data_IF_117697254625
#
_entry.id   IF_117697254625
#
_cell.length_a   1.000
_cell.length_b   1.000
_cell.length_c   1.000
_cell.angle_alpha   90.00
_cell.angle_beta   90.00
_cell.angle_gamma   90.00
#
_symmetry.space_group_name_H-M   'P 1'
#
loop_
_entity.id
_entity.type
_entity.pdbx_description
1 polymer ?
#
# COMPACT_ATOMS: atom_id res chain seq x y z
N UNK A 1 -3.07 8.54 3.48
CA UNK A 1 -2.25 8.27 2.69
C UNK A 1 -1.29 8.14 1.70
N UNK A 2 -2.54 8.06 0.15
CA UNK A 2 -2.02 8.05 -1.04
C UNK A 2 -1.54 9.82 -1.46
N UNK A 3 -2.36 10.75 -1.13
CA UNK A 3 -1.74 12.06 -1.49
C UNK A 3 -0.54 12.24 -0.65
N UNK A 4 -0.12 11.90 0.39
CA UNK A 4 0.79 12.11 0.82
C UNK A 4 1.80 11.43 0.16
N UNK A 5 2.07 10.21 0.06
CA UNK A 5 3.48 9.04 -0.10
C UNK A 5 3.46 9.66 -2.25
N UNK A 6 2.12 9.51 -2.94
CA UNK A 6 2.25 9.29 -4.43
C UNK A 6 1.91 10.59 -4.71
N UNK A 7 1.48 11.64 -4.04
CA UNK A 7 1.11 12.86 -4.78
C UNK A 7 2.58 13.99 -3.94
N UNK A 8 2.42 14.22 -3.21
CA UNK A 8 3.37 15.19 -2.24
C UNK A 8 4.64 14.25 -1.90
N UNK A 9 3.87 13.09 -2.08
CA UNK A 9 5.59 12.80 -1.16
C UNK A 9 7.14 12.16 -2.43
N UNK A 10 7.54 11.41 -1.73
CA UNK A 10 9.04 10.97 -2.24
C UNK A 10 8.55 10.11 -3.64
N UNK A 11 7.52 9.15 -3.69
CA UNK A 11 6.95 8.57 -4.70
C UNK A 11 6.16 9.03 -5.41
N UNK A 12 6.24 10.42 -6.18
CA UNK A 12 5.03 10.97 -6.96
C UNK A 12 5.42 10.95 -8.35
N UNK A 13 6.46 10.19 -8.57
CA UNK A 13 6.56 10.04 -10.35
C UNK A 13 7.57 8.57 -10.28
N UNK A 14 7.22 7.87 -10.97
CA UNK A 14 7.35 6.63 -11.62
C UNK A 14 8.67 5.71 -11.58
N UNK A 15 10.04 6.80 -12.16
CA UNK A 15 11.22 6.71 -11.66
C UNK A 15 11.55 6.47 -10.07
N UNK A 16 10.87 6.94 -8.93
CA UNK A 16 10.92 6.47 -7.91
C UNK A 16 10.85 5.53 -7.18
N UNK A 17 9.61 4.72 -8.17
CA UNK A 17 8.83 3.93 -7.96
C UNK A 17 7.37 3.85 -7.79
N UNK A 18 6.81 3.14 -8.80
CA UNK A 18 4.98 2.89 -9.14
C UNK A 18 4.66 3.17 -7.85
N UNK A 19 3.28 3.24 -7.38
CA UNK A 19 2.33 3.57 -6.23
C UNK A 19 2.29 2.16 -6.23
N UNK A 20 1.85 0.92 -6.99
CA UNK A 20 1.72 -0.37 -7.04
C UNK A 20 3.29 -1.05 -6.54
N UNK A 21 4.53 -1.07 -7.00
CA UNK A 21 5.51 -1.00 -6.48
C UNK A 21 5.38 -1.17 -5.06
N UNK A 22 5.57 0.23 -5.11
CA UNK A 22 5.41 0.35 -3.19
C UNK A 22 4.50 0.62 -2.17
N UNK A 23 3.29 0.53 -2.68
CA UNK A 23 2.23 0.13 -2.01
C UNK A 23 1.89 -1.78 -1.87
N UNK A 24 2.30 -2.38 -3.20
CA UNK A 24 1.44 -3.52 -3.37
C UNK A 24 1.91 -4.49 -3.46
N UNK A 25 3.27 -4.31 -3.42
CA UNK A 25 5.03 -5.54 -3.56
C UNK A 25 4.72 -6.50 -2.40
N UNK A 26 4.32 -5.97 -1.01
CA UNK A 26 4.35 -7.09 -0.24
C UNK A 26 2.73 -7.93 -0.37
N UNK A 27 1.72 -7.26 -0.98
CA UNK A 27 0.54 -8.02 -1.29
C UNK A 27 1.09 -9.23 -2.21
N UNK A 28 1.83 -8.98 -3.28
CA UNK A 28 2.24 -9.68 -4.04
C UNK A 28 2.98 -11.16 -3.76
N UNK A 29 4.37 -11.07 -2.34
CA UNK A 29 4.75 -11.37 -1.63
C UNK A 29 3.74 -12.57 -0.83
N UNK A 30 2.43 -11.71 -0.22
CA UNK A 30 1.63 -12.90 0.53
C UNK A 30 0.87 -14.00 -0.22
N UNK A 31 0.27 -12.84 -1.34
CA UNK A 31 -0.26 -14.50 -2.72
C UNK A 31 0.57 -15.47 -3.32
N UNK A 32 1.81 -15.01 -3.56
CA UNK A 32 2.99 -15.70 -3.89
C UNK A 32 3.45 -17.36 -3.07
N UNK A 33 3.33 -16.58 -1.82
CA UNK A 33 3.36 -17.40 -0.88
C UNK A 33 2.09 -18.62 -0.64
N UNK A 34 1.12 -17.51 -0.54
CA UNK A 34 -0.60 -18.39 -0.64
C UNK A 34 -1.00 -19.55 -1.66
N UNK A 35 -0.02 -19.10 -2.78
CA UNK A 35 0.07 -19.84 -4.15
C UNK A 35 0.81 -21.08 -4.04
N UNK A 36 2.01 -21.06 -3.04
CA UNK A 36 3.07 -22.42 -2.81
C UNK A 36 4.08 -22.33 -4.14
N UNK A 37 4.11 -23.22 -4.73
CA UNK A 37 4.86 -23.83 -5.77
C UNK A 37 4.64 -23.60 -6.97
N UNK A 38 2.84 -23.07 -7.30
CA UNK A 38 2.52 -22.75 -8.35
C UNK A 38 2.82 -21.32 -8.66
N UNK A 39 3.56 -21.04 -9.45
CA UNK A 39 4.13 -19.94 -10.70
C UNK A 39 2.75 -18.99 -11.05
N UNK A 40 3.33 -17.78 -11.43
CA UNK A 40 2.30 -17.40 -11.97
C UNK A 40 2.41 -17.62 -14.06
N UNK A 41 1.45 -17.64 -14.56
CA UNK A 41 1.62 -17.99 -16.20
C UNK A 41 1.59 -16.92 -16.85
N UNK A 42 0.43 -16.16 -16.24
CA UNK A 42 0.05 -14.39 -17.29
C UNK A 42 -0.61 -13.75 -16.08
N UNK A 43 -0.25 -12.05 -16.86
CA UNK A 43 -0.85 -11.29 -15.99
C UNK A 43 -1.50 -10.08 -17.09
N UNK A 44 -3.03 -9.65 -16.37
CA UNK A 44 -3.27 -8.18 -17.07
C UNK A 44 -3.38 -7.25 -16.22
N UNK A 45 -3.53 -6.26 -16.63
CA UNK A 45 -3.06 -4.87 -15.63
C UNK A 45 -3.59 -3.89 -16.60
N UNK A 46 -4.38 -3.01 -15.85
CA UNK A 46 -5.46 -1.63 -16.08
C UNK A 46 -5.47 -0.95 -15.47
N UNK A 47 -5.05 0.37 -15.51
CA UNK A 47 -5.00 1.32 -14.81
C UNK A 47 -4.80 2.98 -15.19
N UNK A 48 -4.91 4.10 -14.10
CA UNK A 48 -4.65 5.48 -15.01
C UNK A 48 -4.87 6.54 -13.98
N UNK A 49 -4.34 7.48 -13.95
CA UNK A 49 -4.85 8.77 -13.24
C UNK A 49 -6.03 9.65 -13.50
N UNK A 50 -7.35 9.17 -13.14
CA UNK A 50 -8.89 9.79 -13.46
C UNK A 50 -8.97 10.85 -12.98
N UNK A 51 -8.09 10.77 -11.52
CA UNK A 51 -8.91 12.22 -10.75
C UNK A 51 -7.51 13.19 -10.25
N UNK A 52 -6.57 12.80 -9.79
CA UNK A 52 -6.08 13.51 -8.93
C UNK A 52 -4.59 14.26 -10.47
N UNK A 53 -4.99 15.07 -10.84
CA UNK A 53 -4.91 15.86 -12.41
C UNK A 53 -4.93 16.98 -12.66
N UNK A 54 -4.23 17.89 -13.33
CA UNK A 54 -4.70 19.59 -13.52
C UNK A 54 -6.15 19.33 -14.18
N UNK A 55 -6.88 18.36 -14.91
CA UNK A 55 -8.15 18.65 -15.49
C UNK A 55 -8.95 18.42 -14.49
N UNK A 56 -9.07 18.06 -13.50
CA UNK A 56 -9.98 17.55 -12.70
C UNK A 56 -9.47 19.20 -11.67
N UNK A 57 -8.65 19.57 -11.66
CA UNK A 57 -8.69 20.97 -10.60
C UNK A 57 -10.17 21.64 -10.40
N UNK A 58 -10.63 21.85 -9.20
CA UNK A 58 -11.52 22.88 -8.69
C UNK A 58 -11.09 24.53 -9.48
N UNK A 59 -11.91 24.79 -10.13
CA UNK A 59 -11.67 26.27 -10.75
C UNK A 59 -11.22 26.97 -9.62
N UNK A 60 -12.20 27.28 -8.51
CA UNK A 60 -11.93 27.73 -7.28
C UNK A 60 -10.11 27.65 -6.29
N UNK A 61 -9.73 26.42 -6.87
CA UNK A 61 -8.93 25.66 -6.19
C UNK A 61 -7.49 26.33 -5.94
N UNK A 62 -7.18 27.21 -4.77
CA UNK A 62 -5.76 27.80 -5.11
C UNK A 62 -4.71 27.05 -5.54
N UNK A 63 -3.24 27.66 -5.17
CA UNK A 63 -1.96 26.84 -5.78
C UNK A 63 -1.27 26.11 -4.54
N UNK A 64 -1.96 26.91 -3.56
CA UNK A 64 -1.27 26.18 -2.26
C UNK A 64 -2.29 26.15 -1.21
N UNK A 65 -2.54 24.94 -0.52
CA UNK A 65 -3.53 24.98 0.65
C UNK A 65 -3.91 25.99 1.52
N UNK A 66 -2.67 26.46 2.15
CA UNK A 66 -3.10 27.37 3.10
C UNK A 66 -3.69 28.58 2.99
N UNK A 67 -3.43 29.09 1.60
CA UNK A 67 -4.94 29.85 1.57
C UNK A 67 -5.67 29.91 0.19
N UNK A 68 -6.02 28.30 0.14
CA UNK A 68 -7.17 27.76 -1.12
C UNK A 68 -8.17 28.45 -0.48
N UNK A 69 -9.36 29.03 -1.50
CA UNK A 69 -10.74 29.06 -1.26
C UNK A 69 -11.67 28.26 -0.79
N UNK A 70 -11.16 26.92 -1.54
CA UNK A 70 -11.84 25.48 -1.25
C UNK A 70 -11.39 25.04 -0.07
N UNK A 71 -10.66 25.02 0.43
CA UNK A 71 -9.69 24.49 1.47
C UNK A 71 -10.66 23.32 2.44
N UNK A 72 -11.28 24.27 3.30
CA UNK A 72 -12.42 23.99 4.39
C UNK A 72 -13.49 22.75 3.84
N UNK A 73 -13.63 22.44 2.54
CA UNK A 73 -14.51 22.34 1.91
C UNK A 73 -13.50 20.85 1.23
N UNK A 74 -12.48 21.06 1.00
CA UNK A 74 -11.36 19.97 0.16
C UNK A 74 -10.94 18.78 0.94
N UNK A 75 -10.93 17.49 0.86
CA UNK A 75 -10.49 16.37 1.41
C UNK A 75 -9.32 16.26 1.20
N UNK A 76 -8.52 17.19 0.46
CA UNK A 76 -6.92 16.78 0.22
C UNK A 76 -6.48 18.22 0.84
N UNK A 77 -6.77 19.25 1.76
CA UNK A 77 -6.49 20.19 2.33
C UNK A 77 -5.04 19.60 3.27
N UNK A 78 -4.03 20.40 2.99
CA UNK A 78 -2.76 20.04 3.72
C UNK A 78 -3.13 20.65 4.98
N UNK A 79 -3.83 21.42 5.43
CA UNK A 79 -4.04 21.70 7.14
C UNK A 79 -4.29 20.86 7.33
N UNK A 80 -6.01 20.15 7.17
CA UNK A 80 -6.26 18.84 7.63
C UNK A 80 -5.21 17.65 7.74
N UNK A 81 -4.61 17.61 6.71
CA UNK A 81 -3.68 16.21 6.81
C UNK A 81 -2.60 16.50 7.91
N UNK A 82 -2.01 18.06 8.22
CA UNK A 82 -1.30 17.88 8.69
C UNK A 82 -1.17 18.73 9.91
N UNK A 83 -1.55 19.93 9.56
CA UNK A 83 -1.44 21.02 10.96
C UNK A 83 -3.05 20.54 12.09
N UNK A 84 -3.83 20.39 11.46
CA UNK A 84 -4.66 19.87 12.72
C UNK A 84 -5.05 18.70 13.35
N UNK A 85 -4.25 17.66 12.92
CA UNK A 85 -3.58 16.45 14.11
C UNK A 85 -2.86 16.69 14.77
N UNK A 86 -1.99 17.81 14.19
CA UNK A 86 -0.77 18.01 15.25
C UNK A 86 -1.36 19.07 15.99
N UNK A 87 -2.22 19.73 15.90
CA UNK A 87 -2.88 20.68 16.95
C UNK A 87 -3.56 19.96 17.92
N UNK A 88 -4.02 18.90 17.46
CA UNK A 88 -4.68 17.69 18.75
C UNK A 88 -3.78 16.67 19.22
N UNK A 89 -2.82 16.81 19.04
CA UNK A 89 -1.23 16.44 19.58
C UNK A 89 -1.10 15.30 18.91
N UNK A 90 -1.63 14.79 17.66
CA UNK A 90 -1.24 14.07 16.96
C UNK A 90 0.09 13.98 16.18
N UNK A 91 1.10 13.58 16.44
CA UNK A 91 2.53 13.76 15.79
C UNK A 91 2.72 12.60 15.23
N UNK A 92 2.15 11.63 14.86
CA UNK A 92 2.32 10.54 14.27
C UNK A 92 2.18 10.37 12.67
N UNK A 93 2.35 9.59 11.85
CA UNK A 93 2.15 9.82 10.31
C UNK A 93 0.65 10.82 10.31
N UNK A 94 1.07 11.11 9.26
CA UNK A 94 1.73 11.73 7.90
C UNK A 94 2.60 13.04 8.51
N UNK A 95 2.28 13.47 9.69
CA UNK A 95 2.49 15.15 10.39
C UNK A 95 4.19 14.91 10.23
N UNK A 96 4.62 13.81 10.86
CA UNK A 96 6.28 13.32 11.35
C UNK A 96 7.12 13.04 9.89
N UNK A 97 6.44 12.95 9.29
CA UNK A 97 7.20 12.74 7.60
C UNK A 97 7.69 14.12 7.23
N UNK A 98 6.62 15.48 7.00
CA UNK A 98 6.91 16.62 6.51
C UNK A 98 7.72 17.62 7.26
N UNK A 99 8.40 16.92 8.48
CA UNK A 99 9.79 17.59 9.44
C UNK A 99 10.55 17.11 9.66
N UNK A 100 11.78 17.70 9.44
CA UNK A 100 13.42 16.75 9.24
C UNK A 100 13.38 16.14 10.98
N UNK A 101 12.93 16.64 11.95
CA UNK A 101 12.91 16.40 13.51
C UNK A 101 11.85 15.89 13.83
N UNK A 102 11.29 16.24 15.38
CA UNK A 102 10.17 15.99 16.18
C UNK A 102 9.34 16.57 15.64
N UNK A 103 7.90 16.80 15.15
CA UNK A 103 7.06 17.73 14.75
C UNK A 103 6.99 19.22 15.67
N UNK A 104 6.86 19.90 15.62
CA UNK A 104 6.86 21.06 16.36
C UNK A 104 6.00 21.92 15.46
N UNK A 105 5.28 23.27 15.89
CA UNK A 105 4.00 24.04 15.44
C UNK A 105 4.65 24.99 14.38
N UNK A 106 5.99 25.51 14.27
CA UNK A 106 6.52 26.21 13.55
C UNK A 106 6.99 25.49 12.36
N UNK A 107 7.49 24.22 12.48
CA UNK A 107 8.07 22.96 11.38
C UNK A 107 6.98 22.60 10.32
N UNK A 108 6.01 22.31 11.50
CA UNK A 108 4.57 21.64 10.40
C UNK A 108 4.05 23.10 9.37
N UNK A 109 3.94 23.88 10.14
CA UNK A 109 3.66 25.10 9.49
C UNK A 109 4.26 25.74 8.34
N UNK A 110 5.86 25.59 8.55
CA UNK A 110 6.63 26.14 7.14
C UNK A 110 6.82 25.01 6.71
N UNK A 111 6.35 24.01 6.89
CA UNK A 111 6.73 22.67 5.69
C UNK A 111 5.05 22.51 4.83
N UNK A 112 3.88 23.43 5.14
CA UNK A 112 2.67 23.64 4.14
C UNK A 112 2.77 24.92 3.66
N UNK A 113 3.83 25.80 3.91
CA UNK A 113 3.61 27.10 3.47
C UNK A 113 4.95 26.69 1.92
N UNK A 114 5.98 26.13 2.59
CA UNK A 114 7.67 26.13 1.78
C UNK A 114 7.46 25.51 0.52
N UNK A 115 6.86 23.69 0.81
CA UNK A 115 7.15 22.72 0.18
C UNK A 115 5.96 22.30 -0.70
N UNK A 116 6.45 21.42 -1.28
CA UNK A 116 5.21 20.51 -2.10
C UNK A 116 4.29 19.62 -1.02
N UNK A 117 4.41 19.61 0.25
CA UNK A 117 3.58 18.94 0.94
C UNK A 117 2.38 20.29 1.21
N UNK A 118 2.28 21.33 1.02
CA UNK A 118 1.87 22.73 0.99
C UNK A 118 0.98 22.59 -0.58
N UNK A 119 0.98 22.29 -1.31
CA UNK A 119 0.48 22.25 -2.83
C UNK A 119 -0.83 22.08 -3.05
N UNK A 120 -0.92 22.04 -3.80
CA UNK A 120 -2.33 21.84 -4.71
C UNK A 120 -1.95 20.44 -5.01
N UNK A 121 -2.81 19.16 -4.79
CA UNK A 121 -2.72 17.85 -5.67
C UNK A 121 -3.46 18.13 -6.67
N UNK A 122 -3.63 18.64 -7.39
CA UNK A 122 -3.70 18.45 -8.79
C UNK A 122 -2.99 19.24 -9.63
N UNK A 123 -2.25 20.60 -9.33
CA UNK A 123 -1.15 21.14 -9.89
C UNK A 123 0.60 20.58 -9.90
N UNK A 124 0.29 19.19 -9.07
CA UNK A 124 1.55 18.42 -8.71
C UNK A 124 2.38 17.81 -9.72
N UNK A 125 1.04 17.51 -10.75
CA UNK A 125 1.91 16.51 -11.69
C UNK A 125 2.13 15.21 -11.55
N UNK A 126 1.40 14.62 -11.24
CA UNK A 126 1.75 13.09 -10.47
C UNK A 126 1.76 12.20 -11.48
N UNK A 127 2.74 11.23 -11.64
CA UNK A 127 2.26 10.26 -12.70
C UNK A 127 1.92 8.91 -12.55
N UNK A 128 1.13 9.29 -10.85
CA UNK A 128 1.12 7.91 -10.64
C UNK A 128 -0.46 7.38 -10.86
N UNK A 129 -0.93 5.97 -10.57
CA UNK A 129 -2.19 5.35 -10.95
C UNK A 129 -3.29 5.78 -9.45
N UNK A 130 -4.18 6.34 -9.38
CA UNK A 130 -5.28 6.39 -8.75
C UNK A 130 -6.47 5.28 -8.66
N UNK A 131 -6.08 4.47 -9.52
CA UNK A 131 -7.16 2.89 -9.64
C UNK A 131 -6.23 2.27 -10.91
N UNK A 132 -5.78 0.96 -10.26
CA UNK A 132 -5.62 -0.10 -10.99
C UNK A 132 -6.13 -1.44 -10.36
N UNK A 133 -6.54 -2.22 -11.43
CA UNK A 133 -6.56 -3.66 -11.89
C UNK A 133 -5.82 -4.40 -11.64
N UNK A 134 -5.62 -5.54 -11.44
CA UNK A 134 -4.47 -6.53 -11.82
C UNK A 134 -5.32 -7.96 -11.83
N UNK A 135 -4.85 -9.03 -12.88
CA UNK A 135 -5.49 -10.38 -12.69
C UNK A 135 -4.49 -11.04 -13.07
N UNK A 136 -4.35 -12.46 -12.06
CA UNK A 136 -2.74 -12.99 -12.41
C UNK A 136 -3.61 -14.46 -12.61
N UNK A 137 -3.07 -14.82 -13.37
CA UNK A 137 -3.27 -16.94 -13.69
C UNK A 137 -2.21 -17.29 -13.44
N UNK A 138 -2.16 -18.34 -12.58
CA UNK A 138 -1.34 -19.51 -11.95
C UNK A 138 -1.56 -21.07 -12.37
N UNK A 139 -0.03 -21.60 -12.71
CA UNK A 139 -0.22 -23.03 -12.87
C UNK A 139 -1.38 -23.69 -11.86
N UNK A 140 -2.37 -24.89 -12.76
CA UNK A 140 -3.73 -25.31 -12.17
C UNK A 140 -4.50 -24.92 -11.94
N UNK A 141 -4.55 -23.31 -13.27
CA UNK A 141 -6.08 -22.50 -13.12
C UNK A 141 -6.60 -21.62 -12.08
N UNK A 142 -5.85 -21.63 -10.95
CA UNK A 142 -5.85 -20.37 -9.98
C UNK A 142 -5.87 -18.91 -9.95
N UNK A 143 -6.83 -18.19 -9.89
CA UNK A 143 -7.05 -17.38 -10.02
C UNK A 143 -6.46 -16.42 -9.13
N UNK A 144 -6.36 -15.01 -9.29
CA UNK A 144 -6.33 -13.74 -8.40
C UNK A 144 -6.34 -12.47 -9.25
N UNK A 145 -7.50 -11.91 -8.37
CA UNK A 145 -7.88 -10.46 -9.18
C UNK A 145 -8.08 -9.22 -7.67
N UNK A 146 -7.13 -7.75 -8.23
CA UNK A 146 -6.56 -6.80 -7.23
C UNK A 146 -7.20 -6.03 -7.72
N UNK A 147 -7.47 -5.16 -6.63
CA UNK A 147 -8.07 -3.48 -6.91
C UNK A 147 -7.13 -2.66 -5.95
N UNK A 148 -6.28 -2.01 -6.51
CA UNK A 148 -5.45 -0.97 -6.18
C UNK A 148 -6.16 0.81 -6.19
N UNK A 149 -6.79 0.87 -5.02
CA UNK A 149 -7.16 2.02 -5.20
C UNK A 149 -6.82 3.11 -4.40
N UNK A 150 -6.25 4.34 -4.70
CA UNK A 150 -5.64 5.55 -4.09
C UNK A 150 -6.56 6.14 -2.85
N UNK A 151 -7.76 6.63 -3.67
CA UNK A 151 -8.68 7.47 -2.70
C UNK A 151 -9.75 6.63 -2.08
N UNK A 152 -9.35 6.09 -1.01
CA UNK A 152 -10.70 5.45 0.12
C UNK A 152 -10.31 5.64 1.50
N UNK A 153 -11.39 5.52 2.16
CA UNK A 153 -11.87 6.20 3.38
C UNK A 153 -11.21 5.49 4.80
N UNK A 154 -10.13 4.37 4.23
CA UNK A 154 -8.98 3.42 5.10
C UNK A 154 -7.75 4.18 5.15
N UNK A 155 -7.69 3.99 5.98
CA UNK A 155 -5.65 4.28 5.81
C UNK A 155 -5.31 3.22 5.88
N UNK A 156 -4.50 3.13 5.09
CA UNK A 156 -3.55 1.63 4.47
C UNK A 156 -4.70 0.30 4.47
N UNK A 157 -5.99 0.93 4.31
CA UNK A 157 -6.41 -0.31 4.17
C UNK A 157 -6.66 -1.37 2.99
N UNK A 158 -6.67 -3.08 3.60
CA UNK A 158 -6.55 -3.83 2.21
C UNK A 158 -8.18 -4.82 2.99
N UNK A 159 -8.68 -5.15 2.08
CA UNK A 159 -9.82 -6.50 2.12
C UNK A 159 -9.33 -7.95 1.22
N UNK A 160 -9.16 -8.96 2.22
CA UNK A 160 -8.94 -9.89 1.55
C UNK A 160 -10.05 -11.24 1.67
N UNK A 161 -10.25 -11.89 0.49
CA UNK A 161 -11.03 -13.07 0.31
C UNK A 161 -10.23 -14.12 -0.27
N UNK A 162 -10.08 -15.25 0.34
CA UNK A 162 -9.28 -16.65 -0.19
C UNK A 162 -10.65 -17.58 -0.11
N UNK A 163 -10.77 -18.19 -1.82
CA UNK A 163 -11.60 -18.86 -1.63
C UNK A 163 -10.83 -20.67 -1.74
N UNK A 164 -11.32 -21.38 -1.00
CA UNK A 164 -10.82 -22.95 -1.54
C UNK A 164 -12.01 -23.83 -1.64
N UNK A 165 -11.56 -25.07 -1.95
CA UNK A 165 -12.58 -26.07 -2.16
C UNK A 165 -13.43 -26.78 -0.96
N UNK A 166 -12.91 -26.26 0.23
CA UNK A 166 -13.73 -26.09 1.38
C UNK A 166 -14.36 -25.05 1.88
N UNK A 167 -13.69 -24.54 1.90
CA UNK A 167 -14.27 -23.25 2.48
C UNK A 167 -13.46 -21.81 1.97
N UNK A 168 -14.16 -20.62 2.60
CA UNK A 168 -13.19 -19.50 2.58
C UNK A 168 -12.85 -18.58 3.91
N UNK A 169 -12.01 -17.44 3.14
CA UNK A 169 -11.32 -16.75 4.33
C UNK A 169 -11.21 -15.51 4.15
N UNK A 170 -11.63 -14.50 5.57
CA UNK A 170 -12.46 -13.20 4.95
C UNK A 170 -11.25 -12.24 5.91
N UNK A 171 -10.52 -11.19 5.56
CA UNK A 171 -10.07 -10.49 6.51
C UNK A 171 -10.43 -8.81 5.85
N UNK A 172 -10.57 -8.04 6.70
CA UNK A 172 -10.20 -6.36 6.42
C UNK A 172 -8.79 -6.25 7.05
N UNK A 173 -8.04 -7.22 7.62
CA UNK A 173 -7.05 -6.41 8.22
C UNK A 173 -7.13 -5.60 9.46
N UNK A 174 -8.19 -5.85 10.03
CA UNK A 174 -8.84 -4.99 11.53
C UNK A 174 -8.61 -5.80 12.47
N UNK A 175 -7.67 -6.36 12.74
CA UNK A 175 -7.47 -7.60 13.85
C UNK A 175 -8.05 -9.09 14.05
N UNK A 176 -8.69 -8.56 12.47
CA UNK A 176 -9.91 -10.18 12.60
C UNK A 176 -9.71 -10.92 11.34
N UNK A 177 -9.69 -12.50 11.73
CA UNK A 177 -9.82 -13.31 10.61
C UNK A 177 -11.01 -14.18 10.73
N UNK A 178 -11.78 -13.89 9.74
CA UNK A 178 -13.18 -15.10 9.55
C UNK A 178 -12.81 -15.87 8.73
N UNK A 179 -13.52 -17.32 8.85
CA UNK A 179 -13.08 -18.48 7.86
C UNK A 179 -14.62 -19.27 8.17
N UNK A 180 -14.93 -19.41 6.86
CA UNK A 180 -16.28 -20.10 6.76
C UNK A 180 -15.89 -22.26 6.36
N UNK A 181 -15.98 -22.45 7.00
CA UNK A 181 -15.86 -23.94 6.65
C UNK A 181 -17.06 -24.57 5.86
N UNK A 182 -17.21 -24.50 5.00
CA UNK A 182 -18.47 -25.21 3.86
C UNK A 182 -18.72 -26.94 4.37
N UNK A 183 -17.73 -27.58 4.52
CA UNK A 183 -17.86 -29.10 5.01
C UNK A 183 -18.94 -28.90 6.44
N UNK A 184 -18.66 -28.37 7.36
CA UNK A 184 -19.80 -28.34 8.47
C UNK A 184 -20.71 -26.54 8.20
N UNK A 185 -20.42 -26.03 7.62
CA UNK A 185 -21.60 -24.90 7.89
C UNK A 185 -21.23 -24.07 8.85
N UNK A 186 -20.14 -24.04 9.08
CA UNK A 186 -19.79 -23.08 10.80
C UNK A 186 -19.17 -21.70 10.53
N UNK A 187 -19.44 -20.89 10.58
CA UNK A 187 -18.25 -19.47 10.82
C UNK A 187 -17.81 -19.59 12.05
N UNK A 188 -16.50 -19.46 11.78
CA UNK A 188 -15.16 -19.29 13.24
C UNK A 188 -14.36 -17.71 12.87
N UNK A 189 -14.31 -16.70 13.80
CA UNK A 189 -13.65 -15.53 14.05
C UNK A 189 -12.67 -15.67 14.82
N UNK A 190 -11.54 -15.48 14.32
CA UNK A 190 -9.88 -15.65 14.54
C UNK A 190 -9.76 -13.79 15.25
N UNK A 191 -10.04 -13.74 16.31
CA UNK A 191 -8.99 -12.33 16.81
C UNK A 191 -7.20 -12.95 17.13
N UNK A 192 -6.17 -11.95 16.57
CA UNK A 192 -5.18 -12.51 16.90
C UNK A 192 -4.68 -11.27 18.08
N UNK A 193 -4.30 -11.89 19.19
CA UNK A 193 -3.99 -11.08 20.30
C UNK A 193 -3.01 -9.84 20.14
N UNK A 194 -3.67 -8.61 20.40
CA UNK A 194 -3.18 -7.06 19.41
C UNK A 194 -1.36 -6.73 20.62
N UNK A 195 -0.29 -6.20 19.78
CA UNK A 195 0.46 -6.05 19.80
C UNK A 195 0.33 -5.27 21.39
N UNK A 196 0.89 -5.57 22.53
CA UNK A 196 1.12 -4.72 23.65
C UNK A 196 2.39 -3.94 24.16
N UNK A 197 3.44 -3.99 22.67
CA UNK A 197 4.88 -3.04 22.91
C UNK A 197 4.08 -1.78 22.00
N UNK A 198 4.48 -0.95 22.64
CA UNK A 198 4.34 0.84 22.24
C UNK A 198 5.53 0.75 21.50
N UNK A 199 5.89 1.15 19.77
CA UNK A 199 7.23 1.74 18.92
C UNK A 199 6.52 2.60 17.85
N UNK A 200 7.82 2.53 17.25
CA UNK A 200 7.27 3.28 15.71
C UNK A 200 7.36 2.36 14.80
N UNK A 201 7.56 0.90 15.36
CA UNK A 201 7.02 -0.12 14.78
C UNK A 201 5.85 -1.12 14.46
N UNK A 202 5.21 -0.51 15.90
CA UNK A 202 3.51 -0.87 15.74
C UNK A 202 2.79 -0.11 15.26
N UNK A 203 3.69 0.80 14.31
CA UNK A 203 2.48 1.80 13.41
C UNK A 203 1.99 0.61 12.39
N UNK A 204 0.35 1.41 11.99
CA UNK A 204 -0.28 0.45 10.49
C UNK A 204 -0.40 -1.36 10.81
N UNK A 205 -0.72 -1.57 12.30
CA UNK A 205 -1.05 -2.82 12.67
C UNK A 205 0.39 -3.74 13.23
N UNK A 206 1.86 -3.05 12.83
CA UNK A 206 2.41 -3.87 13.85
C UNK A 206 3.32 -4.90 12.91
N UNK A 207 2.65 -5.23 11.75
CA UNK A 207 3.87 -6.13 10.99
C UNK A 207 5.36 -5.75 10.92
N UNK A 208 6.05 -4.56 11.18
CA UNK A 208 7.28 -4.35 11.23
C UNK A 208 7.83 -4.75 12.20
N UNK A 209 6.94 -4.67 13.59
CA UNK A 209 7.52 -5.21 14.92
C UNK A 209 8.23 -6.66 14.33
N UNK A 210 7.02 -7.41 14.03
CA UNK A 210 6.98 -9.00 13.92
C UNK A 210 8.29 -9.37 13.19
N UNK A 211 8.00 -8.94 12.00
CA UNK A 211 9.20 -8.76 10.81
C UNK A 211 10.96 -8.78 11.70
N UNK A 212 10.97 -7.73 12.17
CA UNK A 212 12.51 -7.35 13.47
C UNK A 212 12.87 -8.45 14.38
N UNK A 213 10.96 -8.50 15.28
CA UNK A 213 11.60 -9.58 16.11
C UNK A 213 12.16 -10.43 15.46
N UNK A 214 11.33 -11.55 14.60
CA UNK A 214 11.72 -13.09 13.36
C UNK A 214 12.97 -12.66 13.46
N UNK A 215 13.28 -11.37 12.63
CA UNK A 215 14.87 -11.50 12.34
C UNK A 215 15.67 -11.48 13.07
N UNK A 216 15.79 -10.48 14.44
CA UNK A 216 16.64 -10.93 15.68
C UNK A 216 17.18 -11.93 15.97
N UNK A 217 15.74 -12.33 16.38
CA UNK A 217 15.07 -14.17 16.80
C UNK A 217 16.35 -14.95 15.63
N UNK A 218 15.76 -15.23 14.95
CA UNK A 218 16.43 -16.18 13.91
C UNK A 218 17.91 -15.51 13.93
N UNK A 219 18.97 -14.71 13.91
CA UNK A 219 19.99 -14.22 13.88
C UNK A 219 20.86 -14.75 15.61
N UNK A 220 19.90 -14.40 15.99
CA UNK A 220 20.55 -14.96 17.68
C UNK A 220 20.55 -16.39 17.62
N UNK A 221 20.02 -17.40 16.97
CA UNK A 221 19.59 -18.47 17.42
C UNK A 221 20.47 -19.26 15.91
N UNK A 222 21.22 -18.09 15.35
CA UNK A 222 21.54 -18.93 13.76
C UNK A 222 20.56 -20.14 13.04
N UNK A 223 19.57 -19.51 13.09
CA UNK A 223 18.13 -20.87 12.47
C UNK A 223 17.28 -19.34 11.45
N UNK A 224 18.22 -19.57 10.07
CA UNK A 224 17.79 -19.48 8.83
C UNK A 224 15.84 -19.88 8.94
N UNK A 225 15.74 -20.96 9.33
CA UNK A 225 14.51 -21.54 9.14
C UNK A 225 13.18 -21.14 9.45
N UNK A 226 13.46 -19.91 10.79
CA UNK A 226 12.55 -18.90 11.23
C UNK A 226 12.11 -18.27 10.32
N UNK A 227 12.78 -17.49 9.05
CA UNK A 227 12.15 -17.03 7.98
C UNK A 227 12.02 -17.31 7.08
N UNK A 228 10.39 -17.60 6.63
CA UNK A 228 9.82 -18.61 5.58
C UNK A 228 10.31 -17.76 4.02
N UNK A 229 10.33 -16.46 3.89
CA UNK A 229 10.87 -15.61 3.13
C UNK A 229 12.20 -16.07 2.21
N UNK A 230 12.70 -16.10 1.23
CA UNK A 230 13.81 -16.64 0.77
C UNK A 230 14.34 -15.56 0.18
N UNK A 231 15.38 -15.11 -0.62
CA UNK A 231 16.25 -14.29 -1.49
C UNK A 231 15.59 -14.48 -3.36
N UNK A 232 14.88 -15.69 -3.37
CA UNK A 232 14.85 -15.85 -4.12
C UNK A 232 12.82 -15.96 -4.33
N UNK A 233 11.88 -16.07 -3.21
CA UNK A 233 11.29 -15.59 -3.26
C UNK A 233 10.73 -14.25 -3.27
N UNK A 234 11.68 -13.27 -2.45
CA UNK A 234 11.24 -12.17 -3.01
C UNK A 234 11.55 -11.44 -4.27
N UNK A 235 12.78 -12.11 -4.81
CA UNK A 235 13.00 -11.73 -6.25
C UNK A 235 12.08 -12.08 -7.40
N UNK A 236 11.19 -12.91 -6.98
CA UNK A 236 10.72 -13.24 -8.29
C UNK A 236 9.20 -12.50 -8.04
N UNK A 237 8.70 -12.66 -6.72
CA UNK A 237 7.33 -11.47 -6.37
C UNK A 237 7.52 -10.14 -7.10
N UNK A 238 8.81 -9.50 -6.38
CA UNK A 238 9.50 -8.05 -7.31
C UNK A 238 9.58 -8.42 -8.97
N UNK A 239 9.76 -8.88 -9.70
CA UNK A 239 9.88 -9.28 -10.88
C UNK A 239 8.42 -9.19 -10.84
N UNK A 240 7.67 -9.62 -10.43
CA UNK A 240 6.32 -10.05 -10.84
C UNK A 240 5.22 -8.81 -10.99
N UNK A 241 5.79 -8.22 -10.20
CA UNK A 241 5.35 -6.66 -9.76
C UNK A 241 6.10 -6.02 -11.07
N UNK A 242 6.55 -6.06 -11.38
CA UNK A 242 7.34 -5.21 -12.36
C UNK A 242 6.62 -5.49 -13.83
N UNK A 243 6.12 -7.10 -13.72
CA UNK A 243 5.80 -7.54 -14.70
C UNK A 243 4.18 -6.91 -15.14
N UNK A 244 3.53 -6.37 -13.59
CA UNK A 244 2.08 -6.04 -13.42
C UNK A 244 2.52 -4.97 -13.90
N UNK A 245 3.49 -3.77 -13.97
CA UNK A 245 3.04 -2.44 -14.46
C UNK A 245 3.61 -1.95 -15.48
N UNK A 246 4.58 -3.51 -16.22
CA UNK A 246 4.48 -3.61 -17.81
C UNK A 246 3.26 -3.89 -18.88
N UNK A 247 2.92 -4.63 -17.78
CA UNK A 247 1.40 -4.88 -18.49
C UNK A 247 0.08 -4.13 -18.66
N UNK A 248 0.44 -2.97 -17.39
CA UNK A 248 -0.78 -1.86 -17.32
C UNK A 248 -0.09 -0.75 -18.46
N UNK A 249 1.21 -0.50 -18.69
CA UNK A 249 1.82 0.27 -19.36
C UNK A 249 1.75 0.13 -21.01
N UNK A 250 1.64 -1.09 -21.33
CA UNK A 250 1.53 -1.80 -22.82
C UNK A 250 0.30 -2.01 -23.24
N UNK A 251 -0.39 -2.14 -22.15
CA UNK A 251 -1.83 -2.02 -22.61
C UNK A 251 -2.52 -3.60 -23.03
N UNK A 252 -1.75 -5.22 -22.32
CA UNK A 252 -1.95 -6.38 -22.87
C UNK A 252 -1.66 -7.47 -22.11
N UNK A 253 -2.27 -8.36 -22.28
CA UNK A 253 -1.74 -9.93 -21.08
C UNK A 253 -0.29 -10.28 -21.69
N UNK A 254 0.14 -10.28 -20.90
CA UNK A 254 2.03 -11.04 -20.43
C UNK A 254 1.81 -12.10 -20.26
N UNK A 255 2.60 -13.01 -20.85
CA UNK A 255 3.14 -14.31 -20.52
C UNK A 255 3.73 -14.29 -19.11
N UNK A 256 3.87 -14.89 -18.46
CA UNK A 256 5.16 -14.60 -17.39
C UNK A 256 6.07 -15.73 -17.74
N UNK A 257 7.61 -15.22 -17.54
CA UNK A 257 8.94 -16.30 -17.92
C UNK A 257 8.77 -17.23 -17.13
N UNK A 258 9.00 -18.51 -17.46
CA UNK A 258 9.36 -19.64 -16.80
C UNK A 258 10.37 -19.29 -16.01
N UNK A 259 11.47 -18.43 -16.60
CA UNK A 259 12.83 -17.89 -16.03
C UNK A 259 12.74 -17.20 -14.75
N UNK A 260 11.38 -16.34 -14.76
CA UNK A 260 11.29 -15.37 -13.80
C UNK A 260 11.89 -15.72 -12.41
N UNK A 261 13.13 -15.05 -11.89
CA UNK A 261 13.40 -15.03 -10.40
C UNK A 261 14.42 -16.11 -10.50
N UNK A 262 14.81 -17.47 -11.36
CA UNK A 262 15.59 -17.88 -11.29
C UNK A 262 17.48 -17.55 -11.43
N UNK A 263 17.74 -17.40 -10.63
CA UNK A 263 18.91 -16.97 -9.97
C UNK A 263 20.20 -18.04 -10.58
#
# INVERSE_FOLDING_TARGET
>A
MYSHCYIRGNWSHVKTGTSFLIGCCHDIDLITQWMGDRRCISVTSFGSNIHLNKQNKPPEAGKMCVDCPVEEKCQFSAKKIYLDPFKKGDMGFPVNLITPLVPDIEGVTKAINTTKFGECVYDLGTEQLDNQVVNLMYEGGSTVSMSHVGITSRQAGRTIKIFGTKGEIESNLDGSVTHYDLETNTKSVWNPEPLKVKSQLTQFGGADFHLMDTFVDSVARRDSSRIPATIESSLYSHLLTFEIDRAQRENTILAISPELGVL
#
